data_IF_877876937700
#
_entry.id   IF_877876937700
#
_cell.length_a   1.000
_cell.length_b   1.000
_cell.length_c   1.000
_cell.angle_alpha   90.00
_cell.angle_beta   90.00
_cell.angle_gamma   90.00
#
_symmetry.space_group_name_H-M   'P 1'
#
loop_
_entity.id
_entity.type
_entity.pdbx_description
1 polymer ?
#
# COMPACT_ATOMS: atom_id res chain seq x y z
N UNK A 1 14.33 2.25 4.67
CA UNK A 1 13.09 2.93 4.98
C UNK A 1 11.83 2.93 4.34
N UNK A 2 11.62 1.96 4.45
CA UNK A 2 10.02 1.59 3.39
C UNK A 2 9.06 2.63 3.62
N UNK A 3 8.92 3.25 1.64
CA UNK A 3 8.06 4.28 1.78
C UNK A 3 6.73 3.51 1.33
N UNK A 4 5.40 3.94 2.40
CA UNK A 4 4.49 3.44 1.86
C UNK A 4 3.08 4.42 1.75
N UNK A 5 2.31 4.40 0.82
CA UNK A 5 1.57 5.24 0.36
C UNK A 5 -0.05 5.23 0.41
N UNK A 6 -0.86 6.19 1.04
CA UNK A 6 -2.20 6.05 1.74
C UNK A 6 -2.99 6.78 0.46
N UNK A 7 -4.01 6.69 0.08
CA UNK A 7 -4.88 7.34 -1.05
C UNK A 7 -6.11 6.86 -0.19
N UNK A 8 -6.65 8.04 0.28
CA UNK A 8 -7.76 8.03 1.09
C UNK A 8 -9.29 8.33 0.68
N UNK A 9 -9.68 7.15 0.44
CA UNK A 9 -10.90 7.39 0.12
C UNK A 9 -12.40 7.77 1.16
N UNK A 10 -13.55 7.38 1.11
CA UNK A 10 -14.76 7.79 1.54
C UNK A 10 -14.75 6.94 3.23
N UNK A 11 -14.39 7.55 3.53
CA UNK A 11 -14.66 6.27 5.00
C UNK A 11 -13.22 6.12 5.69
N UNK A 12 -12.44 6.32 5.24
CA UNK A 12 -10.59 5.62 5.54
C UNK A 12 -9.83 7.22 6.46
N UNK A 13 -9.99 7.00 7.76
CA UNK A 13 -9.12 8.12 8.39
C UNK A 13 -7.41 8.20 7.97
N UNK A 14 -7.29 8.88 6.88
CA UNK A 14 -5.67 8.88 6.11
C UNK A 14 -5.08 8.99 7.62
N UNK A 15 -5.26 10.36 8.33
CA UNK A 15 -4.36 10.38 9.57
C UNK A 15 -3.80 9.30 10.35
N UNK A 16 -4.62 8.00 10.94
CA UNK A 16 -4.61 7.19 11.52
C UNK A 16 -4.18 5.73 10.48
N UNK A 17 -4.43 5.99 9.51
CA UNK A 17 -3.63 4.95 8.49
C UNK A 17 -2.11 5.32 8.48
N UNK A 18 -1.59 7.04 8.16
CA UNK A 18 -0.43 7.43 8.33
C UNK A 18 0.20 7.29 9.63
N UNK A 19 -0.05 7.22 10.59
CA UNK A 19 0.46 7.39 11.77
C UNK A 19 0.87 5.77 12.08
N UNK A 20 -0.07 4.76 11.79
CA UNK A 20 -0.14 3.69 12.00
C UNK A 20 0.86 2.85 11.35
N UNK A 21 1.51 3.71 10.19
CA UNK A 21 2.11 3.08 9.39
C UNK A 21 3.64 3.48 9.41
N UNK A 22 3.48 4.60 10.47
CA UNK A 22 5.06 5.43 10.79
C UNK A 22 5.65 4.53 12.13
N UNK A 23 3.95 4.02 12.88
CA UNK A 23 4.75 3.47 13.86
C UNK A 23 5.60 1.88 13.35
N UNK A 24 4.85 1.49 12.37
CA UNK A 24 5.23 -0.01 11.51
C UNK A 24 6.74 0.22 11.15
N UNK A 25 7.00 1.86 10.61
CA UNK A 25 8.82 1.49 10.18
C UNK A 25 8.47 2.07 9.20
N UNK A 26 7.29 2.27 8.24
CA UNK A 26 7.34 3.02 7.34
C UNK A 26 6.99 4.47 7.15
N UNK A 27 7.89 4.96 6.25
CA UNK A 27 8.10 6.40 5.66
C UNK A 27 6.50 6.55 4.91
N UNK A 28 5.60 7.01 5.54
CA UNK A 28 4.38 6.91 5.62
C UNK A 28 3.68 8.39 4.77
N UNK A 29 3.27 8.43 3.30
CA UNK A 29 2.72 9.24 2.65
C UNK A 29 1.35 9.41 1.86
N UNK A 30 0.80 11.02 2.18
CA UNK A 30 -0.35 10.67 1.37
C UNK A 30 -0.66 11.08 -0.27
N UNK A 31 -1.41 10.32 -0.91
CA UNK A 31 -1.28 10.57 -2.39
C UNK A 31 -3.01 11.31 -2.63
N UNK A 32 -3.15 12.32 -3.05
CA UNK A 32 -4.26 13.18 -3.77
C UNK A 32 -5.14 12.05 -4.87
N UNK A 33 -4.41 11.48 -5.62
CA UNK A 33 -4.56 10.77 -6.71
C UNK A 33 -4.02 9.12 -7.07
N UNK A 34 -4.63 8.56 -7.50
CA UNK A 34 -4.33 6.94 -8.63
C UNK A 34 -2.92 7.41 -9.43
N UNK A 35 -2.68 8.59 -9.60
CA UNK A 35 -1.58 8.86 -10.51
C UNK A 35 -0.58 9.26 -9.43
N UNK A 36 -0.94 10.24 -8.24
CA UNK A 36 0.61 10.28 -7.33
C UNK A 36 0.79 8.88 -6.72
N UNK A 37 -0.57 7.62 -6.13
CA UNK A 37 0.22 6.72 -6.15
C UNK A 37 1.33 5.80 -6.85
N UNK A 38 1.16 5.92 -8.06
CA UNK A 38 1.78 5.22 -9.00
C UNK A 38 3.09 6.15 -9.02
N UNK A 39 3.55 7.12 -9.36
CA UNK A 39 4.41 7.97 -9.08
C UNK A 39 5.46 7.63 -8.21
N UNK A 40 5.06 7.31 -6.71
CA UNK A 40 5.09 6.90 -5.56
C UNK A 40 5.82 5.46 -5.77
N UNK A 41 4.72 4.58 -6.12
CA UNK A 41 5.27 3.18 -6.87
C UNK A 41 6.55 3.14 -7.29
N UNK A 42 6.51 3.94 -8.30
CA UNK A 42 7.97 4.17 -9.59
C UNK A 42 9.39 4.54 -8.61
N UNK A 43 9.16 5.62 -7.82
CA UNK A 43 10.00 5.79 -6.84
C UNK A 43 10.40 4.78 -5.61
N UNK A 44 9.57 3.39 -5.89
CA UNK A 44 9.75 2.71 -4.63
C UNK A 44 8.70 2.28 -3.42
N UNK A 45 7.78 3.11 -3.32
CA UNK A 45 6.91 2.60 -2.47
C UNK A 45 6.16 0.93 -2.43
N UNK A 46 6.77 0.54 -1.35
CA UNK A 46 6.33 -1.06 -0.97
C UNK A 46 4.74 -1.56 -0.63
N UNK A 47 4.39 -0.52 -0.09
CA UNK A 47 2.93 -0.65 0.39
C UNK A 47 1.89 0.83 -0.39
N UNK A 48 0.58 0.30 -0.56
CA UNK A 48 -0.21 1.75 -1.13
C UNK A 48 -1.02 0.39 -0.08
N UNK A 49 -2.19 1.85 1.09
CA UNK A 49 -3.05 1.45 1.43
C UNK A 49 -4.43 2.20 0.43
N UNK A 50 -5.34 1.69 0.56
CA UNK A 50 -6.84 2.26 -0.65
C UNK A 50 -7.30 2.18 0.52
N UNK A 51 -8.58 3.64 0.71
CA UNK A 51 -9.73 3.22 1.27
C UNK A 51 -10.92 3.35 0.51
N UNK A 52 -11.82 2.28 0.73
CA UNK A 52 -12.94 1.80 -0.34
C UNK A 52 -13.93 2.61 0.58
N UNK A 53 -15.05 3.09 0.05
CA UNK A 53 -16.29 3.77 0.28
C UNK A 53 -17.70 3.00 0.11
N UNK A 54 -17.19 1.69 0.18
CA UNK A 54 -18.05 0.14 -0.13
C UNK A 54 -17.34 -0.84 -0.36
N UNK A 55 -18.25 -1.90 -0.92
CA UNK A 55 -17.77 -3.52 0.05
C UNK A 55 -16.09 -3.76 -1.11
N UNK A 56 -15.87 -2.81 -2.13
CA UNK A 56 -14.80 -3.05 -3.16
C UNK A 56 -14.40 -2.25 -3.42
N UNK A 57 -12.98 -2.17 -4.11
CA UNK A 57 -12.22 -0.96 -4.87
C UNK A 57 -13.28 -0.49 -5.49
N UNK A 58 -13.17 1.04 -5.80
CA UNK A 58 -13.64 1.49 -7.05
C UNK A 58 -13.03 1.13 -8.56
N UNK A 59 -14.12 1.17 -9.13
CA UNK A 59 -13.41 0.29 -10.20
C UNK A 59 -12.14 1.39 -11.22
N UNK A 60 -12.53 2.98 -10.96
CA UNK A 60 -11.35 3.70 -11.64
C UNK A 60 -9.80 3.37 -10.58
N UNK A 61 -9.94 2.90 -9.52
CA UNK A 61 -8.69 2.37 -8.71
C UNK A 61 -8.64 1.12 -9.13
N UNK A 62 -8.99 0.03 -9.44
CA UNK A 62 -8.79 -1.05 -9.60
C UNK A 62 -8.03 -0.99 -11.34
N UNK A 63 -8.86 -0.16 -12.11
CA UNK A 63 -7.77 0.21 -13.24
C UNK A 63 -7.02 0.80 -13.18
N UNK A 64 -6.78 1.77 -12.60
CA UNK A 64 -5.45 2.44 -12.59
C UNK A 64 -4.23 1.41 -11.79
N UNK A 65 -4.04 0.31 -10.95
CA UNK A 65 -3.77 -0.42 -10.31
C UNK A 65 -3.40 -1.85 -11.59
N UNK A 66 -4.37 -1.75 -12.14
CA UNK A 66 -4.10 -2.77 -13.62
C UNK A 66 -3.39 -2.38 -14.64
N UNK A 67 -3.53 -0.86 -14.72
CA UNK A 67 -2.52 -0.11 -15.86
C UNK A 67 -1.46 -0.24 -15.45
N UNK A 68 -0.52 -0.94 -14.25
CA UNK A 68 1.02 -0.61 -13.80
C UNK A 68 1.75 -1.40 -13.96
N UNK A 69 2.97 -1.39 -14.72
CA UNK A 69 3.73 -2.34 -15.44
C UNK A 69 4.08 -3.33 -14.37
N UNK A 70 4.07 -4.74 -14.74
CA UNK A 70 4.33 -5.90 -14.02
C UNK A 70 5.39 -5.99 -13.05
N UNK A 71 6.62 -5.01 -13.74
CA UNK A 71 7.29 -4.96 -12.52
C UNK A 71 7.45 -3.94 -11.16
N UNK A 72 6.32 -3.04 -11.43
CA UNK A 72 5.87 -2.41 -10.55
C UNK A 72 4.94 -3.03 -9.39
N UNK A 73 4.26 -4.12 -9.94
CA UNK A 73 3.00 -4.82 -9.50
C UNK A 73 3.66 -5.67 -8.71
N UNK A 74 5.03 -6.34 -9.12
CA UNK A 74 5.58 -7.40 -7.93
C UNK A 74 6.32 -6.46 -6.87
N UNK A 75 6.81 -5.29 -6.92
CA UNK A 75 7.53 -4.54 -5.95
C UNK A 75 6.56 -3.66 -4.83
N UNK A 76 5.41 -3.80 -5.24
CA UNK A 76 4.59 -3.02 -4.15
C UNK A 76 3.29 -4.20 -3.56
N UNK A 77 2.77 -3.77 -2.13
CA UNK A 77 1.90 -5.00 -1.57
C UNK A 77 0.40 -3.39 -1.78
N UNK A 78 -0.62 -4.24 -2.21
CA UNK A 78 -1.34 -3.09 -1.89
C UNK A 78 -2.96 -3.61 -0.83
N UNK A 79 -3.20 -2.91 0.25
CA UNK A 79 -3.53 -3.29 1.22
C UNK A 79 -5.35 -2.24 1.01
N UNK A 80 -6.03 -2.97 0.79
CA UNK A 80 -7.40 -2.04 1.06
C UNK A 80 -8.18 -2.47 2.17
N UNK A 81 -8.81 -1.33 2.74
CA UNK A 81 -9.31 -1.07 3.60
C UNK A 81 -10.79 -0.60 3.58
N UNK A 82 -11.37 -1.47 4.14
CA UNK A 82 -13.10 -1.38 4.38
C UNK A 82 -13.67 0.19 4.60
N UNK A 83 -15.03 0.50 4.96
CA UNK A 83 -16.00 0.71 5.34
C UNK A 83 -15.62 1.19 7.09
N UNK A 84 -15.44 1.86 8.02
CA UNK A 84 -15.45 1.43 9.03
C UNK A 84 -14.41 1.63 9.77
N UNK A 85 -12.82 1.81 9.28
CA UNK A 85 -12.00 1.51 9.62
C UNK A 85 -11.36 2.77 10.96
N UNK A 86 -11.45 2.70 12.21
CA UNK A 86 -11.02 3.19 13.01
C UNK A 86 -9.30 3.58 13.52
N UNK A 87 -9.34 4.32 14.31
CA UNK A 87 -8.23 4.31 14.97
C UNK A 87 -7.52 3.20 15.59
N UNK A 88 -8.84 2.28 15.95
CA UNK A 88 -8.17 1.02 16.70
C UNK A 88 -7.69 -0.05 15.95
N UNK A 89 -8.14 -0.28 14.88
CA UNK A 89 -7.88 -0.91 13.57
C UNK A 89 -5.89 -0.82 12.62
N UNK A 90 -5.78 1.07 13.46
CA UNK A 90 -4.60 0.84 12.96
C UNK A 90 -3.72 0.62 13.76
N UNK A 91 -3.39 -0.40 14.58
CA UNK A 91 -2.18 -0.88 15.33
C UNK A 91 -2.44 -1.91 14.19
N UNK A 92 -3.37 -2.72 13.64
CA UNK A 92 -3.29 -3.59 13.03
C UNK A 92 -3.17 -3.78 11.77
N UNK A 93 -3.36 -2.66 11.17
CA UNK A 93 -3.19 -2.07 9.42
C UNK A 93 -1.32 -2.07 9.44
N UNK A 94 -0.87 -1.63 10.26
CA UNK A 94 0.99 -1.75 10.50
C UNK A 94 1.14 -3.14 10.44
N UNK A 95 0.83 -3.82 11.39
CA UNK A 95 1.50 -5.14 11.19
C UNK A 95 1.28 -6.26 10.03
N UNK A 96 -0.08 -5.90 9.68
CA UNK A 96 -0.52 -6.61 8.24
C UNK A 96 0.33 -6.02 7.22
N UNK A 97 0.75 -4.77 6.57
CA UNK A 97 1.27 -4.49 6.08
C UNK A 97 2.52 -4.79 5.95
N UNK A 98 3.09 -5.10 6.98
CA UNK A 98 4.29 -5.21 7.16
C UNK A 98 4.38 -7.13 7.16
N UNK A 99 3.31 -7.52 7.79
CA UNK A 99 3.47 -9.03 7.28
C UNK A 99 3.20 -9.32 5.50
N UNK A 100 2.09 -8.58 4.99
CA UNK A 100 2.14 -8.82 3.48
C UNK A 100 3.45 -8.42 2.67
N UNK A 101 3.81 -7.23 3.14
CA UNK A 101 5.23 -7.26 2.49
C UNK A 101 6.50 -8.23 2.89
N UNK A 102 6.73 -8.71 3.79
CA UNK A 102 7.37 -9.97 3.78
C UNK A 102 7.23 -11.40 3.35
N UNK A 103 5.73 -11.46 3.26
CA UNK A 103 4.85 -12.80 2.92
C UNK A 103 5.55 -12.71 0.38
N UNK A 104 5.01 -11.06 0.41
CA UNK A 104 4.84 -11.16 -0.90
C UNK A 104 6.64 -10.95 -1.30
N UNK A 105 7.55 -10.32 -0.17
CA UNK A 105 8.77 -10.73 -0.95
C UNK A 105 9.26 -12.06 -1.18
N UNK A 106 8.98 -13.18 -0.24
CA UNK A 106 9.63 -14.58 -0.19
C UNK A 106 8.91 -14.60 -1.66
N UNK A 107 7.61 -15.00 -1.93
CA UNK A 107 6.51 -15.63 -3.42
C UNK A 107 7.13 -14.38 -4.88
N UNK A 108 8.04 -13.20 -4.66
CA UNK A 108 8.21 -12.98 -5.87
C UNK A 108 10.02 -12.91 -5.81
N UNK A 109 11.24 -13.44 -4.56
CA UNK A 109 12.15 -13.78 -4.82
C UNK A 109 12.62 -14.51 -6.16
N UNK A 110 12.27 -15.86 -6.20
CA UNK A 110 12.46 -16.34 -7.42
C UNK A 110 12.12 -16.22 -8.70
N UNK A 111 11.36 -15.58 -9.14
CA UNK A 111 10.94 -14.59 -9.98
C UNK A 111 11.40 -13.64 -10.31
N UNK A 112 11.71 -12.58 -9.32
CA UNK A 112 12.15 -11.20 -9.99
C UNK A 112 13.00 -10.78 -8.19
N UNK A 113 14.26 -10.68 -8.36
CA UNK A 113 15.23 -10.99 -7.06
C UNK A 113 15.31 -9.31 -7.22
N UNK A 114 15.27 -8.64 -8.03
CA UNK A 114 15.06 -7.18 -7.81
C UNK A 114 13.59 -6.17 -7.30
N UNK A 115 13.03 -6.98 -7.75
CA UNK A 115 11.46 -6.36 -7.27
C UNK A 115 11.73 -7.18 -5.76
N UNK A 116 11.83 -8.15 -5.44
CA UNK A 116 11.95 -8.25 -3.53
C UNK A 116 12.64 -7.95 -3.28
N UNK A 117 14.34 -7.34 -3.60
CA UNK A 117 14.88 -6.20 -2.98
C UNK A 117 13.90 -4.93 -2.63
N UNK A 118 13.34 -4.48 -3.31
CA UNK A 118 12.79 -3.30 -2.70
C UNK A 118 12.05 -3.31 -2.00
N UNK A 119 10.97 -4.58 -1.65
CA UNK A 119 10.30 -4.97 -0.37
C UNK A 119 11.24 -4.92 0.56
N UNK A 120 12.46 -5.14 0.74
CA UNK A 120 13.10 -5.79 1.56
C UNK A 120 14.02 -4.19 2.47
N UNK A 121 13.95 -3.01 1.50
CA UNK A 121 15.20 -2.06 2.14
C UNK A 121 14.35 -0.92 3.53
#
# INVERSE_FOLDING_TARGET
MKRAVVLAGPGLQAEAALGALAAAGFDAVAAGSAADVRAHVEIGAAVVVLGSGGPGLDAAQAAALASMPAVLRRSCVVVLVGQGFTTGDAARLGELAGAAVAAKRVLVAPLDPSAAGRLGG
#
